data_IF_157073367551
#
_entry.id   IF_157073367551
#
_cell.length_a   1.000
_cell.length_b   1.000
_cell.length_c   1.000
_cell.angle_alpha   90.00
_cell.angle_beta   90.00
_cell.angle_gamma   90.00
#
_symmetry.space_group_name_H-M   'P 1'
#
loop_
_entity.id
_entity.type
_entity.pdbx_description
1 polymer ?
#
# COMPACT_ATOMS: atom_id res chain seq x y z
N UNK A 1 22.03 -10.45 -15.79
CA UNK A 1 23.59 -10.41 -15.68
C UNK A 1 23.89 -10.56 -14.17
N UNK A 2 25.20 -11.36 -13.57
CA UNK A 2 25.25 -11.17 -12.26
C UNK A 2 26.50 -10.68 -12.37
N UNK A 3 26.51 -10.33 -10.81
CA UNK A 3 28.21 -9.72 -10.99
C UNK A 3 27.79 -8.78 -9.21
N UNK A 4 29.13 -8.24 -8.51
CA UNK A 4 29.55 -7.87 -7.67
C UNK A 4 30.34 -6.77 -7.21
N UNK A 5 31.14 -6.07 -7.82
CA UNK A 5 32.27 -5.46 -8.16
C UNK A 5 31.67 -3.85 -8.82
N UNK A 6 32.07 -2.88 -8.50
CA UNK A 6 32.10 -1.58 -8.90
C UNK A 6 32.08 -1.11 -9.97
N UNK A 7 32.91 -1.74 -11.03
CA UNK A 7 33.58 -1.85 -12.11
C UNK A 7 32.13 -2.91 -12.94
N UNK A 8 31.07 -3.84 -12.28
CA UNK A 8 30.10 -4.42 -12.95
C UNK A 8 28.91 -3.60 -13.03
N UNK A 9 28.59 -2.46 -11.94
CA UNK A 9 28.08 -1.74 -12.03
C UNK A 9 27.25 -0.56 -12.86
N UNK A 10 27.68 -0.61 -14.33
CA UNK A 10 27.34 -0.03 -15.41
C UNK A 10 26.79 -1.76 -16.31
N UNK A 11 27.43 -2.08 -16.06
CA UNK A 11 26.99 -3.49 -17.05
C UNK A 11 25.48 -3.95 -16.29
N UNK A 12 25.69 -3.69 -14.96
CA UNK A 12 24.76 -4.42 -14.05
C UNK A 12 23.81 -3.12 -14.44
N UNK A 13 23.56 -2.53 -14.62
CA UNK A 13 22.38 -1.07 -14.74
C UNK A 13 22.11 -0.97 -16.16
N UNK A 14 23.12 -1.21 -17.05
CA UNK A 14 22.17 -1.39 -18.80
C UNK A 14 21.66 -3.13 -19.13
N UNK A 15 21.81 -4.25 -18.01
CA UNK A 15 20.96 -5.25 -18.09
C UNK A 15 19.44 -5.35 -18.22
N UNK A 16 18.91 -5.88 -18.52
CA UNK A 16 17.43 -6.02 -18.91
C UNK A 16 16.91 -6.77 -17.12
N UNK A 17 17.94 -7.85 -16.58
CA UNK A 17 17.35 -8.50 -15.49
C UNK A 17 19.26 -8.50 -14.92
N UNK A 18 19.21 -7.44 -14.01
CA UNK A 18 20.57 -7.93 -13.16
C UNK A 18 20.22 -8.17 -11.55
N UNK A 19 21.28 -9.26 -11.13
CA UNK A 19 21.66 -9.84 -10.07
C UNK A 19 22.96 -9.42 -8.99
N UNK A 20 22.67 -8.41 -8.00
CA UNK A 20 23.94 -8.17 -7.64
C UNK A 20 24.18 -8.96 -6.00
N UNK A 21 25.50 -9.53 -5.86
CA UNK A 21 25.99 -10.23 -4.99
C UNK A 21 25.99 -9.40 -3.60
N UNK A 22 25.51 -9.98 -2.58
CA UNK A 22 25.55 -9.13 -1.32
C UNK A 22 26.84 -9.05 -0.46
N UNK A 23 27.74 -9.93 -0.34
CA UNK A 23 29.19 -9.59 -0.55
C UNK A 23 30.08 -8.53 -1.68
N UNK A 24 28.85 -7.92 -2.02
CA UNK A 24 29.86 -7.17 -3.54
C UNK A 24 29.42 -5.66 -2.87
N UNK A 25 30.16 -4.24 -3.62
CA UNK A 25 30.08 -3.28 -3.27
C UNK A 25 28.45 -2.39 -3.11
N UNK A 26 28.33 -1.58 -2.37
CA UNK A 26 26.81 -0.89 -2.09
C UNK A 26 26.51 -0.03 -3.85
N UNK A 27 27.42 0.12 -5.11
CA UNK A 27 27.32 0.61 -5.89
C UNK A 27 26.67 -0.35 -7.09
N UNK A 28 27.12 -1.76 -6.56
CA UNK A 28 27.15 -3.07 -7.44
C UNK A 28 25.54 -3.34 -7.13
N UNK A 29 24.99 -3.22 -5.56
CA UNK A 29 23.46 -3.51 -5.18
C UNK A 29 22.53 -2.45 -5.38
N UNK A 30 22.85 -1.19 -5.35
CA UNK A 30 22.34 -0.35 -6.04
C UNK A 30 21.71 0.16 -7.16
N UNK A 31 22.59 -0.90 -8.36
CA UNK A 31 22.65 -0.70 -9.79
C UNK A 31 21.53 -2.05 -9.81
N UNK A 32 22.06 -3.23 -8.95
CA UNK A 32 21.15 -4.78 -9.34
C UNK A 32 19.82 -4.37 -9.18
N UNK A 33 18.98 -5.19 -9.56
CA UNK A 33 17.71 -5.16 -9.76
C UNK A 33 17.31 -6.23 -8.58
N UNK A 34 17.76 -6.74 -8.17
CA UNK A 34 17.86 -8.25 -7.28
C UNK A 34 18.77 -8.18 -6.59
N UNK A 35 19.18 -8.74 -5.37
CA UNK A 35 20.29 -9.04 -4.39
C UNK A 35 20.37 -10.82 -4.00
N UNK A 36 21.40 -11.10 -4.41
CA UNK A 36 22.01 -13.12 -3.98
C UNK A 36 22.18 -12.78 -2.48
N UNK A 37 21.62 -12.77 -1.80
CA UNK A 37 22.23 -13.60 -0.27
C UNK A 37 23.41 -14.15 0.11
N UNK A 38 23.00 -15.43 -0.13
CA UNK A 38 24.49 -16.51 -0.41
C UNK A 38 25.88 -16.01 -1.29
N UNK A 39 25.30 -14.92 -2.48
CA UNK A 39 26.48 -14.88 -3.43
C UNK A 39 27.37 -15.73 -4.20
N UNK A 40 26.06 -16.70 -4.26
CA UNK A 40 26.70 -17.79 -5.22
C UNK A 40 25.82 -17.18 -7.08
N UNK A 41 26.97 -17.22 -8.50
CA UNK A 41 26.68 -16.88 -9.10
C UNK A 41 25.49 -17.75 -10.02
N UNK A 42 25.59 -19.22 -9.48
CA UNK A 42 24.90 -20.61 -10.09
C UNK A 42 23.45 -19.81 -9.91
N UNK A 43 23.01 -19.13 -8.70
CA UNK A 43 21.65 -19.08 -8.65
C UNK A 43 20.89 -18.33 -9.34
N UNK A 44 21.41 -17.43 -10.27
CA UNK A 44 21.02 -16.83 -11.56
C UNK A 44 20.24 -17.96 -12.13
N UNK A 45 20.05 -19.32 -12.45
CA UNK A 45 19.83 -20.38 -13.12
C UNK A 45 18.77 -20.34 -12.12
N UNK A 46 18.38 -20.60 -11.05
CA UNK A 46 17.38 -20.91 -10.21
C UNK A 46 16.46 -19.52 -10.61
N UNK A 47 16.73 -18.24 -10.35
CA UNK A 47 16.25 -17.12 -10.83
C UNK A 47 15.16 -16.99 -12.03
N UNK A 48 15.88 -17.43 -12.96
CA UNK A 48 15.65 -17.90 -14.24
C UNK A 48 14.04 -18.83 -14.18
N UNK A 49 14.69 -19.76 -13.40
CA UNK A 49 13.98 -21.20 -13.82
C UNK A 49 12.82 -20.92 -12.70
N UNK A 50 12.77 -19.88 -11.67
CA UNK A 50 11.78 -19.83 -10.99
C UNK A 50 10.79 -18.84 -12.15
N UNK A 51 11.44 -17.78 -12.59
CA UNK A 51 10.32 -17.12 -13.69
C UNK A 51 9.68 -17.41 -14.32
N UNK A 52 10.29 -18.53 -14.97
CA UNK A 52 9.67 -19.29 -15.96
C UNK A 52 8.64 -20.34 -15.50
N UNK A 53 8.66 -20.61 -14.18
CA UNK A 53 7.80 -21.55 -14.14
C UNK A 53 6.46 -20.69 -13.45
N UNK A 54 6.43 -19.26 -13.02
CA UNK A 54 5.11 -18.58 -13.02
C UNK A 54 4.47 -17.92 -14.22
N UNK A 55 5.67 -17.42 -15.09
CA UNK A 55 5.47 -17.63 -16.55
C UNK A 55 4.53 -18.21 -17.31
N UNK A 56 5.05 -19.64 -17.13
CA UNK A 56 4.18 -20.88 -17.57
C UNK A 56 3.19 -21.28 -16.82
N UNK A 57 2.74 -21.02 -15.59
CA UNK A 57 1.60 -21.01 -14.74
C UNK A 57 0.39 -20.30 -15.16
N UNK A 58 0.68 -18.80 -15.27
CA UNK A 58 -0.32 -17.71 -15.50
C UNK A 58 -0.50 -18.12 -17.24
N UNK A 59 -0.01 -18.35 -17.77
CA UNK A 59 -0.32 -18.70 -19.11
C UNK A 59 -1.28 -20.08 -19.34
N UNK A 60 -0.57 -21.48 -18.51
CA UNK A 60 -1.70 -22.35 -18.70
C UNK A 60 -2.95 -22.13 -17.63
N UNK A 61 -2.90 -21.50 -17.08
CA UNK A 61 -4.50 -21.35 -15.98
C UNK A 61 -5.08 -20.03 -16.59
N UNK A 62 -4.30 -19.57 -17.45
CA UNK A 62 -5.26 -18.34 -18.24
C UNK A 62 -5.67 -19.04 -19.41
N UNK A 63 -5.30 -19.87 -20.35
CA UNK A 63 -5.45 -20.47 -21.32
C UNK A 63 -6.77 -21.65 -21.05
N UNK A 64 -6.84 -22.70 -19.41
CA UNK A 64 -7.65 -22.90 -19.10
C UNK A 64 -8.72 -22.52 -18.98
N UNK A 65 -8.56 -20.96 -18.27
CA UNK A 65 -10.19 -20.38 -17.69
C UNK A 65 -10.45 -19.85 -19.01
N UNK A 66 -9.87 -19.29 -20.03
CA UNK A 66 -10.67 -18.81 -21.13
C UNK A 66 -11.18 -20.33 -21.86
N UNK A 67 -10.71 -21.31 -22.12
CA UNK A 67 -11.36 -22.44 -22.81
C UNK A 67 -12.63 -23.01 -21.82
N UNK A 68 -12.69 -22.86 -20.53
CA UNK A 68 -13.78 -22.84 -19.51
C UNK A 68 -15.07 -21.92 -19.81
N UNK A 69 -14.45 -20.98 -20.12
CA UNK A 69 -15.96 -20.39 -20.42
C UNK A 69 -16.96 -20.50 -21.35
N UNK A 70 -16.08 -21.81 -22.40
CA UNK A 70 -16.86 -21.88 -23.74
C UNK A 70 -18.28 -22.69 -23.03
N UNK A 71 -17.55 -23.68 -22.30
CA UNK A 71 -18.44 -24.32 -21.71
C UNK A 71 -19.92 -23.82 -20.62
N UNK A 72 -19.64 -22.60 -19.71
CA UNK A 72 -20.21 -22.00 -19.15
C UNK A 72 -21.09 -21.06 -19.92
N UNK A 73 -20.61 -20.81 -21.54
CA UNK A 73 -21.86 -20.34 -22.26
C UNK A 73 -22.98 -21.33 -22.67
N UNK A 74 -22.57 -22.47 -23.12
CA UNK A 74 -23.58 -23.68 -22.79
C UNK A 74 -24.16 -24.37 -22.33
N UNK A 75 -24.18 -23.67 -20.42
CA UNK A 75 -24.40 -24.09 -19.48
C UNK A 75 -25.71 -22.90 -19.20
N UNK A 76 -25.41 -21.93 -19.66
CA UNK A 76 -25.85 -20.77 -19.00
C UNK A 76 -26.99 -20.11 -19.95
N UNK A 77 -26.71 -20.07 -20.67
CA UNK A 77 -27.54 -19.18 -21.91
C UNK A 77 -28.49 -19.83 -22.38
N UNK A 78 -28.55 -21.25 -22.79
CA UNK A 78 -29.88 -21.91 -22.79
C UNK A 78 -30.91 -21.73 -21.63
N UNK A 79 -30.28 -21.91 -20.21
CA UNK A 79 -30.92 -22.03 -18.91
C UNK A 79 -31.48 -20.40 -18.90
N UNK A 80 -31.31 -19.46 -19.03
CA UNK A 80 -31.08 -17.74 -18.63
C UNK A 80 -32.31 -17.66 -19.99
N UNK A 81 -32.31 -17.97 -21.03
CA UNK A 81 -33.64 -17.50 -21.78
C UNK A 81 -34.29 -18.32 -21.89
N UNK A 82 -34.44 -19.74 -21.13
CA UNK A 82 -35.78 -21.17 -21.50
C UNK A 82 -36.97 -20.40 -21.51
N UNK A 83 -37.53 -19.50 -21.06
CA UNK A 83 -38.30 -18.83 -20.37
C UNK A 83 -39.07 -18.45 -21.35
N UNK A 84 -37.86 -17.44 -22.26
CA UNK A 84 -38.29 -15.94 -23.19
C UNK A 84 -38.50 -16.51 -24.14
N UNK A 85 -36.94 -17.92 -24.53
CA UNK A 85 -36.80 -18.05 -26.17
C UNK A 85 -36.77 -19.70 -25.89
N UNK A 86 -37.96 -20.43 -25.86
CA UNK A 86 -37.43 -22.26 -26.12
C UNK A 86 -36.82 -22.52 -26.84
N UNK A 87 -36.54 -22.03 -28.11
CA UNK A 87 -35.90 -22.70 -28.78
C UNK A 87 -34.43 -22.72 -28.58
N UNK A 88 -33.77 -21.63 -27.82
CA UNK A 88 -32.25 -21.80 -27.04
C UNK A 88 -32.27 -23.08 -26.41
N UNK A 89 -32.99 -23.97 -25.92
CA UNK A 89 -32.84 -25.25 -25.45
C UNK A 89 -32.39 -26.33 -26.14
N UNK A 90 -32.32 -26.01 -27.19
CA UNK A 90 -31.01 -26.87 -28.87
C UNK A 90 -29.61 -26.66 -28.60
N UNK A 91 -29.80 -25.49 -27.69
CA UNK A 91 -27.80 -25.40 -27.56
C UNK A 91 -27.82 -26.25 -25.84
N UNK A 92 -28.23 -26.72 -25.28
CA UNK A 92 -28.45 -27.85 -24.12
C UNK A 92 -27.42 -28.48 -24.27
N UNK A 93 -26.07 -28.91 -24.98
CA UNK A 93 -25.35 -29.65 -25.36
C UNK A 93 -25.00 -30.80 -23.97
N UNK A 94 -25.33 -30.32 -23.08
CA UNK A 94 -24.98 -31.06 -21.72
C UNK A 94 -26.73 -31.80 -21.15
N UNK A 95 -27.37 -31.43 -22.01
CA UNK A 95 -28.55 -32.26 -21.49
C UNK A 95 -29.31 -31.96 -20.25
N UNK A 96 -28.44 -30.64 -19.75
CA UNK A 96 -28.86 -30.18 -18.07
C UNK A 96 -30.10 -30.42 -17.35
N UNK A 97 -30.99 -30.78 -16.48
CA UNK A 97 -32.19 -31.36 -15.53
C UNK A 97 -33.16 -30.08 -15.97
N UNK A 98 -32.68 -28.79 -15.27
CA UNK A 98 -33.94 -27.82 -15.52
C UNK A 98 -32.53 -26.51 -15.33
N UNK A 99 -33.32 -24.97 -16.19
CA UNK A 99 -32.54 -23.85 -16.11
C UNK A 99 -32.24 -23.48 -14.34
N UNK A 100 -32.80 -23.72 -12.92
CA UNK A 100 -32.39 -23.67 -12.15
C UNK A 100 -31.22 -24.10 -11.42
N UNK A 101 -31.14 -25.50 -11.83
CA UNK A 101 -29.75 -26.76 -11.40
C UNK A 101 -28.57 -25.96 -12.72
N UNK A 102 -28.95 -25.44 -13.52
CA UNK A 102 -27.78 -25.66 -14.67
C UNK A 102 -27.21 -24.32 -14.41
N UNK A 103 -28.08 -23.40 -14.06
CA UNK A 103 -27.16 -21.89 -13.53
C UNK A 103 -26.70 -21.88 -12.35
N UNK A 104 -27.22 -23.35 -11.44
CA UNK A 104 -26.22 -23.00 -10.18
C UNK A 104 -25.28 -24.14 -10.12
N UNK A 105 -24.87 -25.13 -11.07
CA UNK A 105 -24.43 -26.09 -11.59
C UNK A 105 -22.52 -25.34 -11.91
N UNK A 106 -23.26 -24.57 -12.81
CA UNK A 106 -22.32 -23.34 -13.22
C UNK A 106 -21.51 -22.99 -12.51
N UNK A 107 -22.98 -21.61 -11.37
CA UNK A 107 -21.67 -20.85 -10.26
C UNK A 107 -20.90 -22.25 -9.48
N UNK A 108 -21.51 -23.22 -8.82
CA UNK A 108 -20.60 -24.23 -8.11
C UNK A 108 -19.55 -24.79 -8.65
N UNK A 109 -19.64 -25.18 -10.13
CA UNK A 109 -18.14 -25.17 -10.56
C UNK A 109 -17.07 -24.06 -10.74
N UNK A 110 -17.45 -23.06 -11.04
CA UNK A 110 -16.48 -22.17 -11.09
C UNK A 110 -16.11 -21.60 -9.36
N UNK A 111 -16.83 -22.08 -8.55
CA UNK A 111 -16.30 -21.97 -7.26
C UNK A 111 -15.22 -23.15 -6.90
N UNK A 112 -15.90 -24.38 -7.43
CA UNK A 112 -14.94 -25.24 -6.65
C UNK A 112 -13.81 -25.69 -7.62
N UNK A 113 -13.88 -24.97 -9.11
CA UNK A 113 -12.65 -25.08 -9.79
C UNK A 113 -11.11 -24.55 -9.83
N UNK A 114 -11.63 -22.85 -8.65
CA UNK A 114 -10.75 -22.50 -8.13
C UNK A 114 -10.18 -22.93 -6.79
N UNK A 115 -10.32 -23.91 -6.03
CA UNK A 115 -9.90 -24.95 -4.93
C UNK A 115 -8.99 -25.80 -5.44
N UNK A 116 -9.72 -26.49 -6.48
CA UNK A 116 -8.47 -27.43 -7.84
C UNK A 116 -7.78 -27.02 -7.89
N UNK A 117 -7.63 -26.13 -8.66
CA UNK A 117 -6.26 -25.33 -9.29
C UNK A 117 -5.58 -24.45 -8.48
N UNK A 118 -5.85 -24.18 -7.12
CA UNK A 118 -4.60 -23.47 -6.33
C UNK A 118 -3.41 -24.41 -5.81
N UNK A 119 -3.46 -25.82 -5.83
CA UNK A 119 -2.44 -26.36 -5.91
C UNK A 119 -1.52 -26.62 -6.81
N UNK A 120 -2.10 -26.13 -8.26
CA UNK A 120 -1.45 -25.88 -9.44
C UNK A 120 -0.75 -24.79 -9.26
N UNK A 121 -1.01 -23.50 -9.22
CA UNK A 121 -1.22 -21.93 -8.65
C UNK A 121 0.30 -22.07 -8.08
N UNK A 122 -0.18 -22.67 -6.93
CA UNK A 122 1.10 -22.74 -5.62
C UNK A 122 2.13 -23.50 -6.34
N UNK A 123 2.08 -24.86 -6.32
CA UNK A 123 3.30 -25.76 -6.77
C UNK A 123 4.03 -25.50 -8.00
N UNK A 124 3.60 -24.81 -9.22
CA UNK A 124 3.63 -24.18 -10.25
C UNK A 124 3.83 -25.51 -11.64
N UNK A 125 3.52 -25.26 -12.66
CA UNK A 125 3.44 -26.40 -13.95
C UNK A 125 4.66 -26.64 -14.72
N UNK A 126 4.94 -28.32 -14.48
CA UNK A 126 6.03 -28.70 -14.63
C UNK A 126 6.85 -28.58 -16.09
N UNK A 127 7.87 -27.66 -16.21
CA UNK A 127 8.61 -26.82 -17.46
C UNK A 127 9.57 -28.21 -18.00
N UNK A 128 9.21 -27.87 -19.26
CA UNK A 128 9.91 -29.10 -20.25
C UNK A 128 10.82 -28.12 -21.18
N UNK A 129 12.30 -27.77 -21.73
CA UNK A 129 12.45 -27.26 -22.01
C UNK A 129 12.31 -27.40 -23.48
N UNK A 130 11.50 -26.93 -24.53
CA UNK A 130 11.20 -27.15 -25.93
C UNK A 130 11.14 -25.84 -26.60
N UNK A 131 11.25 -25.82 -27.77
CA UNK A 131 10.85 -24.53 -28.56
C UNK A 131 9.72 -23.70 -28.45
N UNK A 132 9.29 -22.66 -28.70
CA UNK A 132 8.28 -21.59 -28.57
C UNK A 132 6.66 -21.97 -28.90
N UNK A 133 7.08 -22.77 -30.41
CA UNK A 133 6.28 -23.39 -31.33
C UNK A 133 5.73 -24.90 -30.57
N UNK A 134 6.88 -25.34 -30.27
CA UNK A 134 6.13 -26.66 -29.77
C UNK A 134 5.67 -26.82 -28.09
N UNK A 135 6.12 -25.58 -27.52
CA UNK A 135 5.72 -25.06 -26.42
C UNK A 135 4.00 -24.74 -26.31
N UNK A 136 3.73 -23.90 -26.98
CA UNK A 136 2.30 -23.09 -27.32
C UNK A 136 1.83 -24.51 -27.88
N UNK A 137 1.58 -25.21 -28.65
CA UNK A 137 0.78 -26.18 -29.39
C UNK A 137 0.51 -27.06 -28.03
N UNK A 138 1.91 -27.50 -27.14
CA UNK A 138 1.64 -28.56 -26.35
C UNK A 138 0.51 -27.81 -25.10
N UNK A 139 0.26 -26.55 -24.71
CA UNK A 139 -0.06 -25.84 -23.76
C UNK A 139 -1.49 -25.69 -24.62
N UNK A 140 -1.84 -25.46 -25.40
CA UNK A 140 -3.43 -25.65 -26.14
C UNK A 140 -3.65 -26.69 -26.36
N UNK A 141 -3.00 -28.20 -26.35
CA UNK A 141 -3.78 -29.06 -26.12
C UNK A 141 -3.61 -29.69 -25.02
N UNK A 142 -3.25 -29.34 -24.27
CA UNK A 142 -3.08 -30.12 -22.98
C UNK A 142 -4.18 -28.86 -21.71
N UNK A 143 -4.06 -28.12 -21.65
CA UNK A 143 -4.51 -26.92 -20.99
C UNK A 143 -5.97 -25.88 -21.61
N UNK A 144 -5.68 -26.00 -23.34
CA UNK A 144 -7.25 -25.61 -23.94
C UNK A 144 -7.95 -27.02 -24.03
N UNK A 145 -7.94 -27.76 -24.40
CA UNK A 145 -8.66 -28.54 -24.54
C UNK A 145 -9.06 -29.39 -23.74
N UNK A 146 -8.71 -29.44 -22.05
CA UNK A 146 -8.59 -30.02 -20.79
C UNK A 146 -9.11 -29.00 -20.36
N UNK A 147 -9.01 -27.35 -20.49
CA UNK A 147 -10.05 -26.45 -19.75
C UNK A 147 -11.57 -26.51 -20.70
N UNK A 148 -11.77 -26.72 -21.95
CA UNK A 148 -13.01 -26.80 -22.95
C UNK A 148 -13.61 -28.10 -22.20
N UNK A 149 -12.90 -29.24 -22.31
CA UNK A 149 -13.85 -31.04 -21.59
C UNK A 149 -13.84 -30.71 -20.11
N UNK A 150 -13.00 -30.46 -19.36
CA UNK A 150 -13.25 -30.45 -17.46
C UNK A 150 -14.21 -30.24 -17.27
N UNK A 151 -14.78 -28.55 -17.68
CA UNK A 151 -16.01 -27.92 -17.28
C UNK A 151 -17.47 -28.69 -17.87
N UNK A 152 -17.48 -29.35 -18.69
CA UNK A 152 -18.75 -30.31 -19.25
C UNK A 152 -18.91 -31.13 -18.49
N UNK A 153 -17.81 -31.90 -18.33
CA UNK A 153 -18.16 -33.06 -16.94
C UNK A 153 -18.73 -32.58 -15.67
N UNK A 154 -17.77 -31.61 -15.20
CA UNK A 154 -17.67 -30.91 -14.00
C UNK A 154 -19.26 -30.61 -13.83
N UNK A 155 -19.26 -29.50 -14.49
CA UNK A 155 -20.90 -29.03 -14.57
C UNK A 155 -22.48 -29.87 -14.48
N UNK A 156 -21.73 -31.45 -15.49
CA UNK A 156 -23.04 -32.30 -15.73
C UNK A 156 -22.91 -32.98 -14.60
N UNK A 157 -21.89 -33.22 -13.84
CA UNK A 157 -21.99 -34.50 -12.58
C UNK A 157 -22.11 -33.45 -11.74
N UNK A 158 -22.28 -32.53 -11.23
CA UNK A 158 -22.75 -31.16 -10.24
C UNK A 158 -24.39 -31.24 -10.67
N UNK A 159 -25.09 -30.98 -11.67
CA UNK A 159 -25.98 -30.75 -11.95
C UNK A 159 -26.93 -32.35 -11.66
N UNK A 160 -26.77 -33.39 -12.32
CA UNK A 160 -26.89 -34.61 -11.76
C UNK A 160 -26.94 -34.76 -10.17
N UNK A 161 -26.00 -34.56 -9.08
CA UNK A 161 -26.08 -34.76 -7.63
C UNK A 161 -26.71 -33.62 -7.24
N UNK A 162 -26.71 -32.65 -7.59
CA UNK A 162 -28.28 -31.64 -7.31
C UNK A 162 -29.51 -31.93 -7.60
N UNK A 163 -29.88 -32.52 -8.95
CA UNK A 163 -30.99 -33.57 -9.04
C UNK A 163 -31.30 -34.47 -8.56
N UNK A 164 -30.65 -35.09 -7.55
CA UNK A 164 -30.89 -36.47 -6.90
C UNK A 164 -30.80 -35.80 -5.37
N UNK A 165 -30.13 -34.90 -5.37
CA UNK A 165 -30.15 -34.55 -3.78
C UNK A 165 -30.93 -33.25 -3.38
N UNK A 166 -32.03 -33.08 -4.59
CA UNK A 166 -32.35 -31.98 -4.77
C UNK A 166 -34.10 -31.70 -3.88
N UNK A 167 -34.58 -33.11 -2.98
CA UNK A 167 -35.84 -32.81 -2.42
C UNK A 167 -35.45 -32.09 -0.89
N UNK A 168 -34.25 -31.86 -0.69
CA UNK A 168 -33.45 -30.68 0.19
C UNK A 168 -33.53 -29.32 0.16
N UNK A 169 -33.32 -29.07 -0.85
CA UNK A 169 -32.86 -27.74 -1.65
C UNK A 169 -33.87 -26.37 -1.24
N UNK A 170 -35.00 -26.68 -1.15
CA UNK A 170 -35.99 -25.39 -0.83
C UNK A 170 -35.98 -25.17 0.82
N UNK A 171 -35.17 -24.97 1.58
CA UNK A 171 -35.20 -24.85 2.13
C UNK A 171 -34.05 -23.73 2.20
N UNK A 172 -33.45 -23.90 1.14
CA UNK A 172 -31.65 -22.97 1.22
C UNK A 172 -32.26 -21.65 0.77
N UNK A 173 -33.11 -21.51 -0.29
CA UNK A 173 -33.75 -20.16 -0.98
C UNK A 173 -34.45 -19.27 -0.34
N UNK A 174 -35.17 -19.95 1.06
CA UNK A 174 -35.52 -18.77 2.05
C UNK A 174 -34.83 -18.22 2.89
N UNK A 175 -33.57 -18.20 2.44
CA UNK A 175 -32.41 -17.53 3.62
C UNK A 175 -32.02 -16.43 2.46
N UNK A 176 -31.60 -16.76 1.50
CA UNK A 176 -31.05 -15.61 0.28
C UNK A 176 -31.63 -14.53 0.42
N UNK A 177 -33.13 -14.00 0.39
CA UNK A 177 -33.75 -12.86 0.34
C UNK A 177 -33.45 -11.98 1.22
N UNK A 178 -33.50 -12.37 2.84
CA UNK A 178 -32.90 -11.54 3.66
C UNK A 178 -31.61 -11.49 3.99
N UNK A 179 -30.80 -12.71 4.12
CA UNK A 179 -29.03 -12.15 3.71
C UNK A 179 -28.80 -10.79 2.52
N UNK A 180 -29.44 -11.21 1.37
CA UNK A 180 -29.15 -10.07 0.45
C UNK A 180 -29.82 -9.00 0.38
N UNK A 181 -31.65 -8.37 1.52
CA UNK A 181 -31.80 -7.68 1.32
C UNK A 181 -30.99 -6.89 2.92
N UNK A 182 -30.37 -7.25 3.96
CA UNK A 182 -29.75 -6.75 5.14
C UNK A 182 -28.29 -6.47 4.62
N UNK A 183 -27.26 -7.03 3.82
CA UNK A 183 -26.43 -6.57 3.08
C UNK A 183 -26.94 -5.50 2.49
N UNK A 184 -27.84 -5.63 1.72
CA UNK A 184 -27.75 -4.22 1.02
C UNK A 184 -27.84 -2.74 2.06
N UNK A 185 -28.42 -3.22 2.48
CA UNK A 185 -29.50 -1.97 3.54
C UNK A 185 -27.91 -1.76 4.40
N UNK A 186 -27.37 -2.68 5.15
CA UNK A 186 -25.89 -2.11 5.83
C UNK A 186 -25.39 -1.47 5.17
N UNK A 187 -25.41 -1.98 3.72
CA UNK A 187 -24.31 -0.95 2.45
C UNK A 187 -24.81 0.14 2.29
N UNK A 188 -25.99 0.48 2.19
CA UNK A 188 -26.13 1.90 2.12
C UNK A 188 -26.15 3.04 2.51
N UNK A 189 -26.57 2.20 4.35
CA UNK A 189 -26.07 2.81 5.23
C UNK A 189 -25.28 3.73 5.95
N UNK A 190 -24.24 2.37 5.54
CA UNK A 190 -22.73 2.51 6.18
C UNK A 190 -21.78 3.53 5.54
N UNK A 191 -22.18 2.68 3.94
CA UNK A 191 -21.54 3.19 2.28
C UNK A 191 -22.11 4.09 2.21
N UNK A 192 -23.50 5.31 2.22
CA UNK A 192 -23.68 6.11 1.63
C UNK A 192 -24.43 6.88 2.75
N UNK A 193 -25.84 6.51 3.68
CA UNK A 193 -25.95 7.52 4.60
C UNK A 193 -24.87 7.99 5.82
N UNK A 194 -24.11 7.38 6.29
CA UNK A 194 -23.51 7.69 7.41
C UNK A 194 -22.16 8.90 6.60
N UNK A 195 -21.70 8.70 5.74
CA UNK A 195 -20.23 9.16 5.44
C UNK A 195 -21.37 10.78 4.99
N UNK A 196 -22.18 10.60 4.47
CA UNK A 196 -23.15 11.89 3.69
C UNK A 196 -23.11 13.01 4.89
N UNK A 197 -23.62 12.17 5.88
CA UNK A 197 -24.23 12.79 7.26
C UNK A 197 -22.97 13.18 8.16
N UNK A 198 -21.94 12.80 8.39
CA UNK A 198 -21.21 13.17 8.95
C UNK A 198 -20.15 14.11 8.60
N UNK A 199 -20.27 13.42 7.32
CA UNK A 199 -19.87 15.48 5.91
C UNK A 199 -20.55 16.75 6.40
N UNK A 200 -21.93 16.14 6.05
CA UNK A 200 -22.63 17.28 6.56
C UNK A 200 -22.53 18.49 7.69
N UNK A 201 -22.53 17.34 8.33
CA UNK A 201 -22.36 17.82 9.81
C UNK A 201 -20.88 18.57 10.48
N UNK A 202 -19.92 17.74 9.65
CA UNK A 202 -18.92 18.20 10.06
C UNK A 202 -18.24 19.91 9.50
N UNK A 203 -18.70 19.86 8.26
CA UNK A 203 -18.77 21.08 7.41
C UNK A 203 -19.48 22.19 7.62
N UNK A 204 -21.06 21.52 8.68
CA UNK A 204 -21.86 22.59 8.85
C UNK A 204 -21.03 23.13 10.73
N UNK A 205 -20.58 22.87 11.73
CA UNK A 205 -20.31 22.51 13.05
C UNK A 205 -18.61 22.65 12.97
N UNK A 206 -17.60 22.59 11.94
CA UNK A 206 -16.46 23.10 11.92
C UNK A 206 -15.79 22.42 10.78
N UNK A 207 -16.24 23.63 10.18
CA UNK A 207 -15.91 23.48 8.29
C UNK A 207 -14.15 23.95 8.54
N UNK A 208 -13.10 24.48 8.69
CA UNK A 208 -12.19 24.46 8.87
C UNK A 208 -11.31 23.43 9.45
N UNK A 209 -11.44 22.79 10.47
CA UNK A 209 -11.24 21.80 11.07
C UNK A 209 -11.80 20.23 9.96
N UNK A 210 -13.04 19.88 9.05
CA UNK A 210 -12.88 19.12 8.59
C UNK A 210 -12.56 19.26 6.57
N UNK A 211 -12.45 20.35 6.52
CA UNK A 211 -10.97 20.95 5.13
C UNK A 211 -9.68 20.91 5.19
N UNK A 212 -9.50 20.35 6.56
CA UNK A 212 -8.00 20.20 7.20
C UNK A 212 -7.24 20.91 7.48
N UNK A 213 -7.92 21.98 8.30
CA UNK A 213 -7.20 23.15 9.17
C UNK A 213 -6.18 23.58 8.51
N UNK A 214 -6.54 24.75 7.19
CA UNK A 214 -5.27 24.83 5.85
C UNK A 214 -4.76 26.46 6.68
N UNK A 215 -3.41 26.55 6.76
CA UNK A 215 -3.38 27.57 7.18
C UNK A 215 -3.16 28.64 5.66
N UNK A 216 -3.71 29.73 5.55
CA UNK A 216 -3.65 30.71 4.50
C UNK A 216 -2.70 31.60 4.56
N UNK A 217 -1.54 32.04 3.59
CA UNK A 217 -1.08 33.43 3.93
C UNK A 217 -1.02 34.28 2.23
N UNK A 218 -1.66 35.44 2.10
CA UNK A 218 -1.73 36.15 0.71
C UNK A 218 -2.11 35.35 -0.28
N UNK A 219 -3.50 34.60 0.34
CA UNK A 219 -4.40 33.43 -0.97
C UNK A 219 -3.01 32.24 -1.14
N UNK A 220 -2.35 31.96 -0.90
CA UNK A 220 -1.49 31.01 -0.82
C UNK A 220 -1.89 29.91 0.68
N UNK A 221 -1.99 28.60 0.53
CA UNK A 221 -1.73 27.48 1.26
C UNK A 221 -0.32 27.41 1.48
N UNK A 222 0.29 27.31 2.86
CA UNK A 222 1.39 27.39 3.47
C UNK A 222 1.12 26.20 4.18
N UNK A 223 0.36 25.42 4.50
CA UNK A 223 0.54 24.22 5.19
C UNK A 223 -1.01 23.85 5.73
N UNK A 224 -0.70 22.84 6.69
CA UNK A 224 -1.92 22.76 7.62
C UNK A 224 -1.48 23.06 8.95
N UNK A 225 -2.23 23.43 9.98
CA UNK A 225 -2.23 23.22 11.73
C UNK A 225 -1.47 22.17 12.22
N UNK A 226 -1.80 20.90 11.57
CA UNK A 226 -2.29 19.29 11.99
C UNK A 226 -0.30 18.42 11.20
N UNK A 227 0.19 19.31 9.94
CA UNK A 227 1.13 18.82 9.33
C UNK A 227 2.04 19.07 9.28
N UNK A 228 3.59 18.83 9.77
CA UNK A 228 4.56 19.26 9.96
C UNK A 228 5.41 19.59 8.18
N UNK A 229 6.73 20.02 8.41
CA UNK A 229 7.25 20.78 7.38
C UNK A 229 8.72 20.31 7.47
N UNK A 230 9.26 20.03 6.43
CA UNK A 230 10.59 20.15 6.43
C UNK A 230 11.75 21.26 6.47
N UNK A 231 11.59 21.70 7.84
CA UNK A 231 12.65 23.48 7.91
C UNK A 231 13.82 22.99 8.00
N UNK A 232 14.68 23.27 7.19
CA UNK A 232 16.27 22.87 7.19
C UNK A 232 16.98 24.27 7.46
N UNK A 233 16.41 25.62 7.07
CA UNK A 233 17.16 26.64 6.91
C UNK A 233 17.09 27.63 8.85
N UNK A 234 18.41 27.91 8.98
CA UNK A 234 18.62 28.37 10.48
C UNK A 234 18.08 29.23 11.02
N UNK A 235 17.43 30.08 10.37
CA UNK A 235 16.38 31.04 10.82
C UNK A 235 14.81 29.97 11.50
N UNK A 236 14.86 28.82 10.97
CA UNK A 236 13.30 28.24 11.62
C UNK A 236 13.78 27.48 12.91
N UNK A 237 12.78 27.07 13.20
CA UNK A 237 12.41 26.28 14.43
C UNK A 237 12.64 24.80 13.38
N UNK A 238 13.30 23.68 13.72
CA UNK A 238 13.42 22.60 13.12
C UNK A 238 12.80 21.99 13.72
N UNK A 239 11.96 20.61 12.59
CA UNK A 239 11.27 19.77 13.19
C UNK A 239 11.89 18.27 14.11
N UNK A 240 11.08 17.53 14.25
CA UNK A 240 11.62 15.82 14.64
C UNK A 240 11.85 15.18 12.81
N UNK A 241 13.12 14.40 13.04
CA UNK A 241 13.23 13.80 11.86
C UNK A 241 12.37 12.94 11.33
N UNK A 242 12.25 13.18 9.73
CA UNK A 242 11.19 12.11 9.13
C UNK A 242 11.71 11.29 8.48
N UNK A 243 11.25 10.35 8.34
CA UNK A 243 11.78 8.61 7.73
C UNK A 243 10.63 8.34 6.62
N UNK A 244 9.86 8.88 5.91
CA UNK A 244 9.15 8.89 4.91
C UNK A 244 9.96 8.87 3.21
N UNK A 245 9.41 8.30 2.87
CA UNK A 245 9.62 7.81 1.30
C UNK A 245 10.10 9.13 0.78
N UNK A 246 11.34 8.91 -0.62
CA UNK A 246 11.61 9.51 -1.33
C UNK A 246 12.23 11.31 -0.78
N UNK A 247 11.25 11.78 0.21
CA UNK A 247 11.77 13.50 0.96
C UNK A 247 11.24 13.28 2.46
N UNK A 248 11.59 14.06 3.19
CA UNK A 248 11.22 13.93 4.06
C UNK A 248 9.87 14.56 4.61
N UNK A 249 9.18 14.76 4.90
CA UNK A 249 7.88 14.83 5.66
C UNK A 249 6.74 14.92 4.34
N UNK A 250 6.69 13.49 3.56
CA UNK A 250 5.68 13.66 2.22
C UNK A 250 4.71 13.06 2.61
N UNK A 251 3.43 13.58 2.41
CA UNK A 251 2.15 13.48 2.93
C UNK A 251 1.81 12.37 2.36
N UNK A 252 2.11 11.76 0.94
CA UNK A 252 1.68 10.70 0.43
C UNK A 252 2.53 9.51 0.82
N UNK A 253 3.24 9.40 1.59
CA UNK A 253 4.02 8.82 1.56
C UNK A 253 3.91 7.98 3.48
N UNK A 254 3.29 8.56 4.36
CA UNK A 254 2.96 9.24 5.56
C UNK A 254 3.14 7.68 6.79
N UNK A 255 4.49 7.40 6.88
CA UNK A 255 5.06 6.30 7.58
C UNK A 255 6.21 6.88 8.58
N UNK A 256 6.62 6.00 9.16
CA UNK A 256 8.03 6.07 10.70
C UNK A 256 9.27 5.44 9.93
N UNK A 257 9.84 5.35 10.66
CA UNK A 257 11.61 4.54 10.91
C UNK A 257 11.13 3.66 11.84
N UNK A 258 11.11 2.34 11.31
CA UNK A 258 10.37 1.00 12.02
C UNK A 258 11.78 0.59 12.03
N UNK A 259 13.06 1.07 12.41
CA UNK A 259 14.09 0.93 12.91
C UNK A 259 13.87 -0.21 14.39
N UNK A 260 14.31 -1.55 14.58
CA UNK A 260 14.73 -2.16 16.10
C UNK A 260 15.64 -1.30 16.96
N UNK A 261 15.76 -0.88 18.46
CA UNK A 261 16.63 -0.74 19.65
C UNK A 261 18.12 -1.70 19.03
N UNK A 262 17.77 -2.87 18.46
CA UNK A 262 18.89 -3.76 18.75
C UNK A 262 19.73 -3.62 16.98
N UNK A 263 18.99 -2.75 15.78
CA UNK A 263 19.99 -2.32 14.77
C UNK A 263 20.77 -1.32 14.69
N UNK A 264 22.07 -1.86 14.66
CA UNK A 264 23.25 -0.74 14.53
C UNK A 264 22.79 0.57 13.70
N UNK A 265 22.09 0.52 12.71
CA UNK A 265 21.94 1.46 11.79
C UNK A 265 21.29 2.79 12.27
N UNK A 266 20.15 2.29 13.17
CA UNK A 266 19.83 3.05 14.24
C UNK A 266 20.84 4.27 15.01
N UNK A 267 22.16 3.59 15.50
CA UNK A 267 22.72 4.27 16.51
C UNK A 267 23.47 4.96 15.32
N UNK A 268 23.92 4.42 14.24
CA UNK A 268 24.55 5.38 13.73
C UNK A 268 24.04 6.52 12.43
N UNK A 269 22.12 6.68 12.77
CA UNK A 269 21.55 7.74 12.05
C UNK A 269 21.58 8.44 13.36
N UNK A 270 21.33 8.06 14.81
CA UNK A 270 21.51 8.87 15.91
C UNK A 270 22.70 10.02 16.07
N UNK A 271 23.73 8.98 15.55
CA UNK A 271 24.95 9.71 16.21
C UNK A 271 25.53 10.89 15.03
N UNK A 272 24.88 10.15 13.99
CA UNK A 272 25.27 11.67 12.43
C UNK A 272 24.23 12.70 13.23
N UNK A 273 22.61 12.61 13.67
CA UNK A 273 21.71 13.40 13.42
C UNK A 273 22.21 14.52 14.67
N UNK A 274 22.76 13.85 15.59
CA UNK A 274 23.62 14.41 17.24
C UNK A 274 24.54 15.16 16.64
N UNK A 275 25.62 14.65 16.27
CA UNK A 275 26.74 15.51 15.73
C UNK A 275 26.59 16.69 14.31
N UNK A 276 25.38 16.72 13.49
CA UNK A 276 24.64 17.88 12.74
C UNK A 276 23.79 18.60 14.02
N UNK A 277 23.21 18.36 14.47
CA UNK A 277 22.25 19.28 15.74
C UNK A 277 23.27 19.89 16.59
N UNK A 278 24.37 19.62 16.88
CA UNK A 278 25.32 20.32 17.78
C UNK A 278 25.93 21.19 17.09
N UNK A 279 26.75 20.70 16.06
CA UNK A 279 27.10 21.65 15.13
C UNK A 279 26.43 22.99 14.32
N UNK A 280 25.40 22.69 14.29
CA UNK A 280 24.49 23.52 13.83
C UNK A 280 23.81 24.74 14.92
N UNK A 281 23.73 24.27 16.69
CA UNK A 281 23.30 24.85 17.39
C UNK A 281 24.71 25.14 18.58
N UNK A 282 25.92 25.61 18.34
CA UNK A 282 27.21 25.44 19.16
C UNK A 282 27.00 26.40 20.18
N UNK A 283 26.00 27.73 20.50
CA UNK A 283 25.53 27.93 21.62
C UNK A 283 24.26 26.97 22.16
N UNK A 284 23.79 26.39 22.18
CA UNK A 284 23.21 25.68 23.15
C UNK A 284 23.66 24.19 24.00
N UNK A 285 23.20 23.87 24.58
CA UNK A 285 23.71 22.80 25.50
C UNK A 285 24.17 21.80 25.04
N UNK A 286 25.48 20.73 25.54
CA UNK A 286 25.81 19.98 24.89
C UNK A 286 24.77 18.47 24.52
N UNK A 287 23.79 18.35 25.77
CA UNK A 287 22.72 17.60 25.83
C UNK A 287 22.12 17.97 24.49
N UNK A 288 21.59 17.25 23.57
CA UNK A 288 20.41 17.33 22.72
C UNK A 288 19.22 16.43 22.88
N UNK A 289 18.36 16.85 22.75
CA UNK A 289 16.79 16.71 22.96
C UNK A 289 17.02 15.40 22.18
N UNK A 290 16.24 14.35 22.98
CA UNK A 290 15.95 12.58 22.70
C UNK A 290 14.77 13.26 21.08
N UNK A 291 13.55 14.29 21.21
CA UNK A 291 12.42 14.21 20.25
C UNK A 291 13.50 14.89 18.96
N UNK A 292 14.62 15.75 18.90
CA UNK A 292 15.53 16.21 17.76
C UNK A 292 16.14 15.10 17.30
N UNK A 293 16.47 14.05 17.99
CA UNK A 293 17.55 13.33 17.35
C UNK A 293 16.95 11.98 16.48
N UNK A 294 15.34 11.73 17.25
CA UNK A 294 14.44 10.24 17.41
C UNK A 294 13.54 10.53 16.09
N UNK A 295 13.52 10.03 15.21
CA UNK A 295 12.40 9.56 13.94
C UNK A 295 10.86 9.78 14.77
N UNK A 296 9.65 10.33 13.90
CA UNK A 296 8.67 10.52 14.57
C UNK A 296 7.92 9.08 13.89
N UNK A 297 6.41 8.37 14.39
CA UNK A 297 6.26 7.20 13.93
C UNK A 297 5.04 7.82 13.01
N UNK A 298 4.66 8.91 12.60
CA UNK A 298 3.91 9.50 10.99
C UNK A 298 5.07 9.79 10.24
N UNK A 299 5.38 10.46 10.33
CA UNK A 299 7.00 10.96 9.78
C UNK A 299 6.32 12.32 8.95
N UNK A 300 5.28 12.83 9.94
CA UNK A 300 4.62 14.12 9.80
C UNK A 300 4.21 14.92 10.79
N UNK A 301 5.16 14.52 11.84
CA UNK A 301 4.92 15.05 13.17
C UNK A 301 5.39 16.88 12.96
N UNK A 302 4.36 17.59 13.87
CA UNK A 302 4.43 19.15 13.69
C UNK A 302 4.71 19.69 15.17
N UNK A 303 5.05 18.49 15.95
CA UNK A 303 4.97 19.46 17.56
C UNK A 303 6.28 18.80 18.10
N UNK A 304 6.80 19.54 18.36
CA UNK A 304 7.67 19.29 19.87
C UNK A 304 7.56 20.04 20.89
N UNK A 305 8.22 19.53 22.19
CA UNK A 305 7.73 19.51 23.40
C UNK A 305 8.38 21.38 23.53
N UNK A 306 8.24 21.74 24.70
CA UNK A 306 8.73 23.55 24.93
C UNK A 306 9.86 23.36 25.04
N UNK A 307 10.59 22.35 26.06
CA UNK A 307 11.87 22.17 26.20
C UNK A 307 12.61 22.15 25.34
N UNK A 308 12.54 21.26 24.00
CA UNK A 308 12.99 20.73 22.57
C UNK A 308 12.84 21.80 21.30
N UNK A 309 11.76 22.67 21.86
CA UNK A 309 11.89 23.76 21.11
C UNK A 309 12.74 25.21 21.56
N UNK A 310 12.61 25.36 23.10
CA UNK A 310 13.85 26.11 23.84
C UNK A 310 15.52 26.01 23.60
N UNK A 311 15.65 24.65 23.43
CA UNK A 311 17.14 24.50 23.11
C UNK A 311 17.46 24.93 21.98
N UNK A 312 16.53 25.63 20.75
CA UNK A 312 17.01 26.08 19.57
C UNK A 312 17.23 27.23 19.42
N UNK A 313 16.31 27.99 20.66
CA UNK A 313 15.84 29.28 20.65
C UNK A 313 17.45 30.42 20.34
N UNK A 314 18.51 30.50 21.12
CA UNK A 314 19.95 30.49 20.60
C UNK A 314 20.12 30.96 19.13
N UNK A 315 20.20 29.73 18.38
CA UNK A 315 20.52 29.85 16.69
C UNK A 315 19.34 30.47 15.95
N UNK A 316 17.81 30.58 16.35
CA UNK A 316 16.56 31.03 15.42
C UNK A 316 17.08 32.35 15.89
N UNK A 317 17.24 33.10 16.92
CA UNK A 317 17.36 34.21 17.35
C UNK A 317 18.54 35.11 16.91
N UNK A 318 19.62 34.56 16.95
CA UNK A 318 21.16 34.87 16.38
C UNK A 318 21.02 35.25 14.61
N UNK A 319 20.36 34.10 14.07
CA UNK A 319 19.66 34.09 12.26
C UNK A 319 18.97 35.09 11.83
N UNK A 320 17.90 35.32 12.96
CA UNK A 320 16.77 36.49 12.98
C UNK A 320 17.25 38.30 13.30
N UNK A 321 18.27 38.24 14.00
CA UNK A 321 18.36 39.20 14.82
C UNK A 321 17.63 39.60 16.09
N UNK A 322 16.90 38.41 16.53
CA UNK A 322 15.73 38.72 17.17
C UNK A 322 16.26 38.90 18.73
N UNK A 323 15.66 39.77 19.91
CA UNK A 323 16.07 38.88 21.36
C UNK A 323 15.75 37.30 21.66
N UNK A 324 16.56 36.77 22.03
CA UNK A 324 16.16 35.51 22.77
C UNK A 324 15.23 35.66 23.73
N UNK A 325 14.07 36.51 24.58
CA UNK A 325 13.34 36.72 24.89
C UNK A 325 12.04 37.14 24.53
N UNK A 326 12.21 37.47 23.46
CA UNK A 326 11.00 37.91 22.34
C UNK A 326 10.63 36.53 21.96
N UNK A 327 12.14 35.71 21.05
CA UNK A 327 11.79 34.24 20.52
C UNK A 327 11.51 33.52 21.81
N UNK A 328 11.84 33.31 22.84
CA UNK A 328 11.01 32.54 23.91
C UNK A 328 9.94 32.42 24.16
N UNK A 329 9.18 34.07 24.36
CA UNK A 329 7.73 34.46 24.36
C UNK A 329 7.13 33.86 23.08
N UNK A 330 7.39 34.15 22.20
CA UNK A 330 6.47 33.28 21.02
C UNK A 330 6.57 31.39 21.47
N UNK A 331 7.31 31.15 22.02
CA UNK A 331 7.40 29.69 21.73
C UNK A 331 6.45 29.43 22.70
N UNK A 332 6.51 30.25 23.60
CA UNK A 332 5.56 30.04 24.80
C UNK A 332 3.77 30.33 24.22
N UNK A 333 3.63 31.20 23.49
CA UNK A 333 2.63 31.74 22.99
C UNK A 333 1.43 30.55 21.93
N UNK A 334 2.58 29.67 21.44
CA UNK A 334 2.38 28.97 20.44
C UNK A 334 2.27 27.15 21.10
N UNK A 335 2.36 27.25 22.12
CA UNK A 335 2.64 26.18 23.32
C UNK A 335 0.94 25.61 23.63
N UNK A 336 0.68 24.49 22.90
CA UNK A 336 -0.58 23.82 23.56
C UNK A 336 -0.25 23.09 24.51
N UNK A 337 -1.49 23.03 25.50
CA UNK A 337 -1.38 22.35 26.92
C UNK A 337 -2.37 21.22 26.56
N UNK A 338 -2.43 20.08 27.03
CA UNK A 338 -3.10 18.95 27.29
C UNK A 338 -4.46 19.37 28.23
N UNK A 339 -5.64 19.03 28.28
CA UNK A 339 -6.54 19.66 29.39
C UNK A 339 -6.49 18.83 30.41
N UNK A 340 -5.66 17.58 30.90
CA UNK A 340 -5.13 16.93 31.87
C UNK A 340 -3.84 16.47 31.57
N UNK A 341 -3.12 16.86 32.84
CA UNK A 341 -1.04 16.48 32.72
C UNK A 341 -0.75 14.97 32.17
N UNK A 342 -1.83 14.07 32.50
CA UNK A 342 -1.86 12.51 31.69
C UNK A 342 -2.04 12.29 30.53
N UNK A 343 -2.67 13.01 29.54
CA UNK A 343 -3.71 12.91 28.73
C UNK A 343 -2.06 13.12 27.25
N UNK A 344 -1.38 13.20 27.92
CA UNK A 344 -0.04 13.98 26.65
C UNK A 344 0.66 15.22 27.47
N UNK A 345 1.76 15.56 26.75
CA UNK A 345 2.62 16.57 27.07
C UNK A 345 2.23 18.25 26.16
N UNK A 346 2.94 18.92 27.00
CA UNK A 346 2.72 20.41 26.18
C UNK A 346 3.46 19.99 24.96
N UNK A 347 2.75 20.85 24.05
CA UNK A 347 3.45 20.71 22.73
C UNK A 347 3.30 21.93 21.46
N UNK A 348 4.57 22.41 21.13
CA UNK A 348 4.68 23.73 20.32
C UNK A 348 4.45 23.15 18.56
N UNK A 349 3.41 24.26 18.18
CA UNK A 349 3.12 23.80 16.53
C UNK A 349 4.48 24.42 15.82
N UNK A 350 5.37 23.78 14.94
CA UNK A 350 6.22 24.69 14.87
C UNK A 350 5.91 25.26 13.55
N UNK A 351 5.19 24.36 12.72
CA UNK A 351 4.64 25.45 10.76
C UNK A 351 4.15 27.00 11.70
N UNK A 352 2.93 26.55 12.79
CA UNK A 352 2.46 28.32 13.27
C UNK A 352 3.60 28.91 14.15
N UNK A 353 4.10 28.52 14.84
CA UNK A 353 5.64 29.32 15.44
C UNK A 353 6.14 29.85 14.09
N UNK A 354 6.88 28.98 13.24
CA UNK A 354 7.82 29.30 12.25
C UNK A 354 7.27 30.44 10.92
N UNK A 355 5.57 30.46 10.54
CA UNK A 355 5.01 31.60 10.29
C UNK A 355 4.75 32.73 11.29
N UNK A 356 4.54 32.41 12.44
CA UNK A 356 5.07 34.05 13.43
C UNK A 356 5.85 34.88 13.51
N UNK A 357 7.18 33.50 13.74
CA UNK A 357 8.29 34.50 13.82
C UNK A 357 8.34 35.20 11.43
N UNK A 358 7.67 34.46 10.95
CA UNK A 358 8.33 35.43 9.40
C UNK A 358 7.28 36.70 9.85
N UNK A 359 6.20 37.10 9.80
CA UNK A 359 5.33 37.97 10.27
C UNK A 359 6.18 38.88 11.34
N UNK A 360 6.73 38.62 12.20
CA UNK A 360 7.37 39.73 12.89
C UNK A 360 8.71 40.27 12.50
N UNK A 361 9.84 39.88 11.59
CA UNK A 361 10.23 40.28 10.62
C UNK A 361 9.95 40.95 9.52
N UNK A 362 8.75 40.87 9.21
CA UNK A 362 8.09 42.02 8.07
C UNK A 362 7.29 42.69 8.05
N UNK A 363 7.48 42.97 9.64
CA UNK A 363 6.94 44.40 10.42
C UNK A 363 8.74 45.09 10.68
N UNK A 364 9.28 44.53 10.46
CA UNK A 364 10.48 45.35 10.86
C UNK A 364 11.19 45.99 9.12
N UNK A 365 10.76 45.70 8.34
CA UNK A 365 11.61 45.74 6.90
C UNK A 365 10.51 46.30 6.29
N UNK A 366 9.27 47.56 6.84
CA UNK A 366 8.35 48.04 6.51
C UNK A 366 9.00 49.74 7.92
#
# INVERSE_FOLDING_TARGET
>A
MTGDGTNDAPALAQADVAVAMNSGTQAAKEAGNMVDLDSNPTKLIEVVHIGKQMLMTRGSLTTFSIANDVAKYFAIIPAAFAATYPQLNALNVMGLHSPNSAILSAVIFNALIIIFLIPLALKGVSYKPLSASAMLRRNLWIYGLGGLVVPFIGIKVIDVLLTLLGSGMRCMMIGLRPAFSTMLFLLLLTGGVYPLLTTALGQWWFPWQANGSLIHKDNVIRGSALIGQSFTAAGYFHGRPSATADTPYNPLASGGSNLAASNPELDAQIQARVAALRAANPQASSAVPVELATASASGLDNNLTPGAAAWQIPRVAAARQLPVEQVAQLVAEYTHRPLARFLGQPVVNIVELNLALDALQGHRAK
#
